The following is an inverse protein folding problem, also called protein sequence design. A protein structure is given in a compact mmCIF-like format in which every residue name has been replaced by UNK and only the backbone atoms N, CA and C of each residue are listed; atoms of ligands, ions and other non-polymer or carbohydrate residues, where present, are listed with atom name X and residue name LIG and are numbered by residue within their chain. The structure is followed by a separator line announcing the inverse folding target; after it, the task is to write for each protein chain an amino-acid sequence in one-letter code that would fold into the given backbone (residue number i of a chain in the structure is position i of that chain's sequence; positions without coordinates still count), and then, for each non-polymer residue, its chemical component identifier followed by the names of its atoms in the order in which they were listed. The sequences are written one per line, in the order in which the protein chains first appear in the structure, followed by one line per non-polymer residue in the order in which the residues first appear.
data_IF_161569809097
#
_entry.id   IF_161569809097
#
_cell.length_a   1.000
_cell.length_b   1.000
_cell.length_c   1.000
_cell.angle_alpha   90.00
_cell.angle_beta   90.00
_cell.angle_gamma   90.00
#
_symmetry.space_group_name_H-M   'P 1'
#
loop_
_entity.id
_entity.type
_entity.pdbx_description
1 polymer ?
#
# COMPACT_ATOMS: atom_id res chain seq x y z
N UNK A 1 2.60 -72.27 -27.58
CA UNK A 1 3.71 -71.52 -26.64
C UNK A 1 3.12 -70.28 -27.25
N UNK A 2 2.41 -69.93 -25.65
CA UNK A 2 2.17 -68.99 -25.49
C UNK A 2 3.37 -67.48 -25.16
N UNK A 3 3.08 -66.70 -26.01
CA UNK A 3 4.43 -65.51 -25.75
C UNK A 3 3.76 -64.81 -25.23
N UNK A 4 3.64 -64.27 -23.72
CA UNK A 4 3.23 -63.45 -23.30
C UNK A 4 3.96 -62.07 -22.94
N UNK A 5 3.51 -61.05 -23.59
CA UNK A 5 4.84 -59.82 -23.32
C UNK A 5 3.93 -59.30 -22.61
N UNK A 6 4.06 -59.22 -21.49
CA UNK A 6 3.51 -58.29 -20.11
C UNK A 6 3.83 -56.94 -20.71
N UNK A 7 3.57 -56.02 -21.25
CA UNK A 7 3.29 -54.54 -21.32
C UNK A 7 3.35 -53.70 -20.25
N UNK A 8 4.23 -53.80 -19.01
CA UNK A 8 3.50 -53.01 -18.00
C UNK A 8 3.41 -51.80 -17.91
N UNK A 9 2.77 -51.26 -18.43
CA UNK A 9 2.29 -49.41 -18.53
C UNK A 9 2.26 -49.41 -16.94
N UNK A 10 3.83 -48.45 -16.56
CA UNK A 10 3.35 -47.70 -15.78
C UNK A 10 3.16 -45.99 -15.81
N UNK A 11 1.65 -46.17 -15.00
CA UNK A 11 1.23 -44.46 -14.95
C UNK A 11 2.34 -44.03 -14.71
N UNK A 12 2.69 -43.17 -15.19
CA UNK A 12 3.44 -41.86 -14.77
C UNK A 12 2.86 -41.35 -13.97
N UNK A 13 2.17 -41.03 -13.30
CA UNK A 13 2.17 -39.96 -11.76
C UNK A 13 2.70 -38.89 -12.05
N UNK A 14 2.36 -37.76 -12.76
CA UNK A 14 2.63 -36.36 -13.09
C UNK A 14 1.94 -36.25 -11.49
N UNK A 15 3.08 -35.86 -10.50
CA UNK A 15 3.09 -35.14 -9.47
C UNK A 15 2.96 -34.12 -9.65
N UNK A 16 1.88 -33.12 -9.71
CA UNK A 16 1.83 -31.47 -9.86
C UNK A 16 2.30 -31.55 -8.70
N UNK A 17 3.45 -30.68 -8.41
CA UNK A 17 3.77 -30.42 -7.11
C UNK A 17 2.83 -28.84 -6.97
N UNK A 18 2.08 -28.98 -6.34
CA UNK A 18 1.60 -27.67 -6.12
C UNK A 18 2.37 -26.33 -5.56
N UNK A 19 3.19 -25.54 -6.38
CA UNK A 19 4.41 -25.02 -5.54
C UNK A 19 3.41 -23.77 -5.02
N UNK A 20 2.98 -23.76 -4.45
CA UNK A 20 2.66 -22.72 -2.91
C UNK A 20 3.76 -21.79 -2.94
N UNK A 21 3.31 -20.53 -4.09
CA UNK A 21 4.39 -19.04 -3.99
C UNK A 21 3.48 -18.75 -2.78
N UNK A 22 4.97 -18.28 -1.76
CA UNK A 22 4.37 -17.42 -0.75
C UNK A 22 4.01 -16.36 -0.87
N UNK A 23 2.26 -16.05 -1.03
CA UNK A 23 1.60 -14.79 -0.84
C UNK A 23 2.61 -13.97 0.04
N UNK A 24 3.22 -13.11 -0.59
CA UNK A 24 3.87 -12.10 0.14
C UNK A 24 2.35 -10.96 0.64
N UNK A 25 2.05 -11.70 1.61
CA UNK A 25 1.01 -10.03 2.55
C UNK A 25 1.31 -9.26 2.60
N UNK A 26 1.22 -8.02 1.58
CA UNK A 26 1.67 -6.88 1.83
C UNK A 26 0.85 -6.42 3.25
N UNK A 27 1.58 -6.03 4.34
CA UNK A 27 0.83 -5.43 5.44
C UNK A 27 0.24 -3.70 5.23
N UNK A 28 -1.13 -3.84 5.34
CA UNK A 28 -1.84 -2.22 5.68
C UNK A 28 -1.00 -1.52 6.35
N UNK A 29 -0.80 -0.45 6.41
CA UNK A 29 0.11 0.79 6.52
C UNK A 29 -1.28 1.52 7.02
N UNK A 30 -2.71 1.38 6.92
CA UNK A 30 -3.65 1.95 7.34
C UNK A 30 -4.83 2.07 6.04
N UNK A 31 -6.26 2.84 6.33
CA UNK A 31 -6.81 2.79 5.60
C UNK A 31 -7.65 4.45 5.05
N UNK A 32 -8.58 4.36 4.19
CA UNK A 32 -9.08 5.14 3.57
C UNK A 32 -10.22 5.51 4.40
N UNK A 33 -10.33 6.72 5.17
CA UNK A 33 -11.56 6.82 5.78
C UNK A 33 -12.75 7.44 5.12
N UNK A 34 -12.33 8.37 4.00
CA UNK A 34 -13.58 8.65 3.20
C UNK A 34 -13.27 8.91 1.79
N UNK A 35 -13.63 8.68 0.89
CA UNK A 35 -13.31 8.73 -0.66
C UNK A 35 -14.49 9.39 -1.41
N UNK A 36 -14.06 10.75 -2.22
CA UNK A 36 -14.51 10.45 -3.10
C UNK A 36 -14.04 10.22 -4.55
N UNK A 37 -15.04 9.22 -5.31
CA UNK A 37 -14.82 9.10 -6.56
C UNK A 37 -14.05 10.03 -7.83
N UNK A 38 -13.03 9.65 -8.37
CA UNK A 38 -11.94 8.57 -8.85
C UNK A 38 -11.15 9.10 -8.05
N UNK A 39 -10.51 8.00 -6.91
CA UNK A 39 -9.37 7.77 -6.22
C UNK A 39 -9.12 6.20 -6.18
N UNK A 40 -7.78 5.78 -6.81
CA UNK A 40 -7.05 4.85 -6.89
C UNK A 40 -5.85 4.79 -6.23
N UNK A 41 -5.60 3.80 -5.93
CA UNK A 41 -4.45 3.05 -4.74
C UNK A 41 -3.77 2.35 -6.33
N UNK A 42 -2.34 2.12 -6.84
CA UNK A 42 -1.69 1.60 -7.00
C UNK A 42 -1.62 -0.65 -7.07
N UNK A 43 -1.63 -0.28 -5.81
CA UNK A 43 -1.66 -1.80 -5.45
C UNK A 43 -3.48 -2.11 -5.34
N UNK A 44 -3.91 -1.44 -4.03
CA UNK A 44 -5.59 -1.45 -3.86
C UNK A 44 -6.28 -1.57 -4.95
N UNK A 45 -6.14 -0.40 -5.92
CA UNK A 45 -7.12 -0.23 -7.00
C UNK A 45 -7.84 0.58 -7.00
N UNK A 46 -9.34 1.00 -7.32
CA UNK A 46 -10.36 1.69 -6.73
C UNK A 46 -10.37 2.12 -5.62
N UNK A 47 -10.24 3.26 -4.48
CA UNK A 47 -10.20 3.07 -3.64
C UNK A 47 -12.09 3.47 -3.13
N UNK A 48 -12.16 2.99 -1.80
CA UNK A 48 -13.83 3.61 -1.17
C UNK A 48 -13.51 3.43 0.18
N UNK A 49 -14.75 3.94 1.10
CA UNK A 49 -14.51 4.42 2.30
C UNK A 49 -13.83 2.82 3.03
N UNK A 50 -13.13 2.65 3.92
CA UNK A 50 -12.86 1.41 4.39
C UNK A 50 -11.84 0.83 3.62
N UNK A 51 -11.32 0.97 2.46
CA UNK A 51 -10.16 0.52 1.76
C UNK A 51 -9.00 0.45 2.43
N UNK A 52 -8.02 -0.66 2.25
CA UNK A 52 -6.57 -0.75 3.04
C UNK A 52 -5.55 -0.01 2.09
N UNK A 53 -4.56 0.80 2.93
CA UNK A 53 -3.62 1.36 1.97
C UNK A 53 -2.17 0.38 2.52
N UNK A 54 -1.38 0.63 1.33
CA UNK A 54 -0.05 0.13 1.77
C UNK A 54 0.91 0.52 1.59
N UNK A 55 2.30 0.15 1.80
CA UNK A 55 3.80 1.03 1.56
C UNK A 55 3.88 1.03 0.12
N UNK A 56 4.70 1.41 0.29
CA UNK A 56 5.12 1.83 -1.88
C UNK A 56 3.93 2.20 -2.54
N UNK A 57 2.84 2.00 -1.96
CA UNK A 57 1.73 2.64 -2.75
C UNK A 57 1.64 3.98 -3.32
N UNK A 58 1.34 4.04 -4.85
CA UNK A 58 0.59 5.75 -5.18
C UNK A 58 -0.81 5.32 -5.31
N UNK A 59 -1.40 6.93 -4.37
CA UNK A 59 -2.24 7.11 -4.62
C UNK A 59 -2.61 8.55 -5.45
N UNK A 60 -4.01 7.97 -6.36
CA UNK A 60 -4.20 9.07 -7.65
C UNK A 60 -5.53 9.30 -7.46
N UNK A 61 -6.10 10.80 -7.72
CA UNK A 61 -6.98 11.07 -7.40
C UNK A 61 -7.50 11.74 -8.36
N UNK A 62 -9.02 12.22 -9.61
CA UNK A 62 -9.05 12.45 -10.24
C UNK A 62 -9.69 13.71 -10.18
N UNK A 63 -10.32 14.60 -11.27
CA UNK A 63 -10.49 15.46 -11.20
C UNK A 63 -11.60 16.39 -9.95
N UNK A 64 -12.36 15.61 -9.85
CA UNK A 64 -13.94 15.57 -8.72
C UNK A 64 -13.21 14.91 -7.46
N UNK A 65 -11.90 13.52 -7.40
CA UNK A 65 -12.07 12.41 -6.72
C UNK A 65 -11.10 13.18 -5.54
N UNK A 66 -11.43 12.66 -4.30
CA UNK A 66 -10.55 13.22 -3.38
C UNK A 66 -10.26 12.01 -1.90
N UNK A 67 -9.36 11.52 -1.14
CA UNK A 67 -9.28 10.61 -0.21
C UNK A 67 -8.64 10.93 0.70
N UNK A 68 -9.77 10.77 2.05
CA UNK A 68 -9.13 10.60 3.49
C UNK A 68 -8.29 9.34 4.03
N UNK A 69 -7.45 9.70 4.26
CA UNK A 69 -6.31 8.34 4.65
C UNK A 69 -6.02 8.58 5.79
N UNK A 70 -6.40 7.13 6.85
CA UNK A 70 -5.50 7.36 8.50
C UNK A 70 -4.75 6.13 8.77
N UNK A 71 -3.60 6.39 8.94
CA UNK A 71 -2.63 5.66 8.89
C UNK A 71 -2.35 5.08 10.54
N UNK A 72 -1.93 4.02 10.36
CA UNK A 72 -1.81 3.07 11.88
C UNK A 72 -1.34 3.74 13.12
N UNK A 73 -0.41 5.32 12.90
CA UNK A 73 0.02 5.99 13.81
C UNK A 73 -0.91 7.19 14.34
N UNK A 74 -2.30 6.96 13.54
CA UNK A 74 -3.40 7.74 13.71
C UNK A 74 -3.32 9.08 13.13
N UNK A 75 -2.20 9.50 12.42
CA UNK A 75 -2.10 10.63 11.25
C UNK A 75 -2.74 10.58 10.02
N UNK A 76 -3.13 11.56 9.36
CA UNK A 76 -4.09 11.75 8.69
C UNK A 76 -3.60 12.29 7.28
N UNK A 77 -3.59 11.50 6.11
CA UNK A 77 -3.50 12.76 4.80
C UNK A 77 -4.81 12.54 4.24
N UNK A 78 -4.78 13.70 3.44
CA UNK A 78 -6.08 14.24 2.87
C UNK A 78 -5.48 14.52 1.64
N UNK A 79 -5.90 14.20 0.57
CA UNK A 79 -5.56 13.93 -0.71
C UNK A 79 -6.65 14.74 -1.66
N UNK A 80 -6.31 15.84 -2.06
CA UNK A 80 -7.55 16.72 -3.00
C UNK A 80 -7.36 16.27 -4.47
N UNK A 81 -8.17 16.44 -5.41
CA UNK A 81 -8.56 16.33 -6.77
C UNK A 81 -7.34 16.66 -7.66
N UNK A 82 -7.14 15.90 -8.40
CA UNK A 82 -5.84 15.88 -9.57
C UNK A 82 -4.73 15.57 -8.69
N UNK A 83 -4.85 14.77 -8.18
CA UNK A 83 -3.07 14.76 -7.09
C UNK A 83 -2.93 13.93 -7.27
N UNK A 84 -1.43 13.57 -6.78
CA UNK A 84 -0.76 12.01 -7.18
C UNK A 84 0.58 12.19 -6.12
N UNK A 85 0.13 11.06 -4.66
CA UNK A 85 0.88 10.88 -3.79
C UNK A 85 1.21 9.88 -3.69
N UNK A 86 2.77 9.72 -3.37
CA UNK A 86 3.46 8.38 -2.99
C UNK A 86 3.84 7.91 -1.91
N UNK A 87 3.34 6.95 -1.06
CA UNK A 87 3.42 6.61 0.02
C UNK A 87 5.13 5.73 0.46
N UNK A 88 5.83 6.38 0.02
CA UNK A 88 7.11 5.89 0.07
C UNK A 88 7.76 4.83 1.01
N UNK A 89 7.63 5.39 2.42
CA UNK A 89 7.85 4.57 3.85
C UNK A 89 6.97 5.16 4.53
N UNK A 90 6.92 3.80 5.90
CA UNK A 90 6.22 3.92 6.99
C UNK A 90 6.30 2.63 7.59
N UNK A 91 7.11 3.23 9.03
CA UNK A 91 7.85 2.35 9.90
C UNK A 91 7.19 2.85 11.37
N UNK A 92 6.44 2.35 11.65
CA UNK A 92 5.51 2.55 12.85
C UNK A 92 5.67 1.77 14.09
N UNK A 93 6.28 1.74 15.18
CA UNK A 93 6.31 0.61 16.21
C UNK A 93 5.45 1.35 17.57
N UNK A 94 4.65 1.07 17.94
CA UNK A 94 3.74 2.01 18.98
C UNK A 94 4.96 1.72 20.70
N UNK A 95 5.81 0.35 20.08
CA UNK A 95 6.31 0.56 21.90
C UNK A 95 7.69 1.88 21.47
N UNK A 96 8.16 2.54 20.33
CA UNK A 96 9.03 3.17 20.22
C UNK A 96 8.59 4.49 20.04
N UNK A 97 9.04 5.66 20.42
CA UNK A 97 9.07 6.92 19.84
C UNK A 97 9.83 7.52 18.28
N UNK A 98 10.46 6.77 17.79
CA UNK A 98 11.05 6.42 16.28
C UNK A 98 10.26 5.88 15.86
N UNK A 99 9.77 6.46 14.57
CA UNK A 99 9.17 6.05 13.34
C UNK A 99 9.67 6.36 12.41
N UNK A 100 9.47 6.61 10.97
CA UNK A 100 9.86 6.83 9.85
C UNK A 100 8.73 6.97 8.73
N UNK A 101 8.54 8.12 8.28
CA UNK A 101 7.09 8.12 7.50
C UNK A 101 7.84 8.96 6.09
N UNK A 102 7.54 8.68 5.08
CA UNK A 102 8.17 9.32 4.31
C UNK A 102 7.04 9.39 2.81
N UNK A 103 6.03 11.02 2.32
CA UNK A 103 5.41 11.06 1.57
C UNK A 103 5.68 12.00 0.47
N UNK A 104 5.89 11.58 -0.39
CA UNK A 104 6.32 12.03 -1.94
C UNK A 104 4.46 12.69 -2.36
N UNK A 105 4.80 14.02 -2.40
CA UNK A 105 3.86 14.33 -3.20
C UNK A 105 4.16 15.31 -4.58
N UNK A 106 3.67 14.24 -5.71
CA UNK A 106 4.68 14.67 -6.65
C UNK A 106 3.31 15.62 -7.62
N UNK A 107 2.36 15.77 -7.71
CA UNK A 107 1.11 16.69 -7.74
C UNK A 107 0.01 17.16 -7.22
N UNK A 108 -0.54 18.26 -6.97
CA UNK A 108 -2.33 18.68 -7.00
C UNK A 108 -2.16 19.20 -5.27
N UNK A 109 -3.04 18.68 -4.28
CA UNK A 109 -3.38 19.58 -2.96
C UNK A 109 -3.24 18.46 -2.15
N UNK A 110 -2.66 18.18 -1.25
CA UNK A 110 -2.60 17.42 0.38
C UNK A 110 -2.80 18.17 1.71
N UNK A 111 -3.31 17.53 2.90
CA UNK A 111 -2.97 17.80 4.23
C UNK A 111 -2.49 16.63 4.59
N UNK A 112 -1.63 17.07 5.45
CA UNK A 112 -0.94 15.98 6.55
C UNK A 112 -1.44 16.38 7.93
N UNK A 113 -1.58 15.74 8.74
CA UNK A 113 -1.42 16.00 9.94
C UNK A 113 -1.13 14.87 10.95
N UNK A 114 -0.13 15.07 11.28
CA UNK A 114 0.81 14.36 12.35
C UNK A 114 -0.10 12.96 13.45
N UNK A 115 0.41 12.23 13.76
CA UNK A 115 0.06 11.17 14.84
C UNK A 115 0.93 11.12 15.63
N UNK A 116 0.73 10.06 16.47
CA UNK A 116 1.35 9.79 17.70
C UNK A 116 3.03 9.80 17.59
N UNK A 117 3.19 9.96 16.43
CA UNK A 117 5.33 9.56 16.58
C UNK A 117 5.21 10.88 16.60
N UNK A 118 6.77 11.29 16.93
CA UNK A 118 7.23 12.64 17.16
C UNK A 118 7.84 13.39 15.92
N UNK A 119 7.67 14.60 15.95
CA UNK A 119 7.25 15.23 13.98
C UNK A 119 8.74 14.72 13.57
N UNK A 120 10.41 14.64 14.16
CA UNK A 120 10.53 14.24 13.54
C UNK A 120 11.07 13.11 12.48
N UNK A 121 9.97 12.02 12.67
CA UNK A 121 9.62 10.66 12.18
C UNK A 121 8.67 11.24 11.06
N UNK A 122 8.05 12.26 10.39
CA UNK A 122 7.47 12.34 9.20
C UNK A 122 8.31 13.71 8.18
N UNK A 123 8.43 12.95 6.92
CA UNK A 123 8.96 13.37 5.97
C UNK A 123 8.10 14.07 4.59
N UNK A 124 7.73 14.74 4.18
CA UNK A 124 7.54 15.28 2.72
C UNK A 124 7.77 15.78 2.14
N UNK A 125 8.06 14.91 0.74
CA UNK A 125 8.86 15.03 -0.20
C UNK A 125 7.73 15.71 -1.59
N UNK A 126 8.28 17.06 -2.14
CA UNK A 126 7.34 17.56 -2.85
C UNK A 126 8.25 18.29 -3.98
N UNK A 127 8.27 18.41 -5.43
CA UNK A 127 9.09 19.13 -6.32
C UNK A 127 9.85 20.44 -6.07
N UNK A 128 9.57 20.86 -5.25
CA UNK A 128 9.88 21.99 -5.02
C UNK A 128 11.15 22.07 -3.58
N UNK A 129 11.08 20.43 -2.92
CA UNK A 129 11.81 20.07 -1.64
C UNK A 129 11.32 19.40 -0.88
N UNK A 130 11.57 19.20 0.32
CA UNK A 130 10.99 18.49 1.36
C UNK A 130 10.76 19.30 2.15
N UNK A 131 9.54 19.44 3.00
CA UNK A 131 9.33 19.37 4.09
C UNK A 131 9.18 18.73 5.28
N UNK A 132 9.89 19.64 6.58
CA UNK A 132 9.27 18.70 8.09
C UNK A 132 8.36 19.38 8.41
N UNK A 133 7.81 18.25 8.96
CA UNK A 133 6.74 18.43 9.68
C UNK A 133 6.78 18.74 10.88
N UNK A 134 5.81 20.16 11.50
CA UNK A 134 6.02 20.67 12.96
C UNK A 134 4.10 20.39 13.48
N UNK A 135 4.48 19.16 14.24
CA UNK A 135 2.84 19.22 14.73
C UNK A 135 2.67 19.93 16.29
#
# INVERSE_FOLDING_TARGET
MCNQSWIYALPLAILFALQATPAHTQEAIGKATSVVPQATGSHAGPLSGGSNVYSKETIRTGQSGQADLQFKDNSNLKVGSNSSVHLDKFVYDPNKSTGDVAIEATRGTFRFVTGSQGTGAYKIKTPYGTLGVRG
#
